data_IF_920855736309
#
_entry.id   IF_920855736309
#
_cell.length_a   1.000
_cell.length_b   1.000
_cell.length_c   1.000
_cell.angle_alpha   90.00
_cell.angle_beta   90.00
_cell.angle_gamma   90.00
#
_symmetry.space_group_name_H-M   'P 1'
#
loop_
_entity.id
_entity.type
_entity.pdbx_description
1 polymer ?
#
# COMPACT_ATOMS: atom_id res chain seq x y z
N UNK A 1 16.09 30.97 15.94
CA UNK A 1 15.90 30.99 14.23
C UNK A 1 14.99 31.16 13.57
N UNK A 2 14.53 31.68 12.71
CA UNK A 2 13.25 32.04 12.11
C UNK A 2 12.81 30.13 11.58
N UNK A 3 11.59 30.73 11.14
CA UNK A 3 11.11 29.16 10.68
C UNK A 3 11.56 28.97 9.25
N UNK A 4 11.75 30.25 7.93
CA UNK A 4 12.35 30.77 7.01
C UNK A 4 13.93 30.29 7.12
N UNK A 5 14.70 30.42 7.82
CA UNK A 5 16.10 28.95 8.23
C UNK A 5 16.01 28.28 8.61
N UNK A 6 14.94 27.87 9.19
CA UNK A 6 14.77 26.42 9.44
C UNK A 6 14.37 25.47 8.24
N UNK A 7 13.73 26.25 6.94
CA UNK A 7 13.02 25.64 6.06
C UNK A 7 14.29 25.81 5.12
N UNK A 8 15.18 26.58 5.08
CA UNK A 8 16.65 26.80 4.36
C UNK A 8 17.30 25.96 4.40
N UNK A 9 18.11 25.43 6.25
CA UNK A 9 18.02 24.33 6.64
C UNK A 9 18.23 22.93 6.29
N UNK A 10 16.97 22.74 6.04
CA UNK A 10 16.18 21.47 6.50
C UNK A 10 16.88 20.15 5.44
N UNK A 11 16.73 19.21 5.75
CA UNK A 11 17.20 18.18 4.97
C UNK A 11 16.07 17.77 4.16
N UNK A 12 14.80 17.80 4.48
CA UNK A 12 13.57 17.37 3.88
C UNK A 12 13.06 18.09 2.53
N UNK A 13 13.73 18.97 2.72
CA UNK A 13 13.03 20.21 1.65
C UNK A 13 13.62 19.40 0.25
N UNK A 14 14.05 18.93 -0.03
CA UNK A 14 15.06 18.21 -1.64
C UNK A 14 14.06 17.70 -2.12
N UNK A 15 13.33 16.47 -0.89
CA UNK A 15 12.69 15.50 -1.30
C UNK A 15 11.11 16.01 -1.38
N UNK A 16 11.07 17.55 -0.63
CA UNK A 16 9.24 17.80 -0.32
C UNK A 16 8.98 18.35 -1.99
N UNK A 17 9.64 19.21 -2.44
CA UNK A 17 10.13 19.68 -3.94
C UNK A 17 10.14 18.81 -4.99
N UNK A 18 10.33 17.50 -4.89
CA UNK A 18 10.11 16.63 -6.06
C UNK A 18 8.85 16.56 -6.18
N UNK A 19 7.84 16.48 -5.03
CA UNK A 19 6.34 16.81 -5.10
C UNK A 19 6.05 18.32 -6.07
N UNK A 20 5.13 17.03 -6.90
CA UNK A 20 3.85 18.49 -7.74
C UNK A 20 3.34 19.40 -7.16
N UNK A 21 2.89 18.42 -5.94
CA UNK A 21 2.14 19.20 -4.94
C UNK A 21 2.20 20.62 -3.77
N UNK A 22 3.71 20.31 -3.63
CA UNK A 22 4.37 21.29 -2.35
C UNK A 22 5.22 22.26 -3.18
N UNK A 23 4.82 23.29 -2.57
CA UNK A 23 5.86 24.76 -3.50
C UNK A 23 6.19 25.29 -2.35
N UNK A 24 7.36 25.85 -2.51
CA UNK A 24 7.97 26.44 -1.70
C UNK A 24 8.21 27.82 -1.84
N UNK A 25 8.33 29.33 -1.48
CA UNK A 25 8.88 30.35 -1.12
C UNK A 25 10.43 30.47 -2.17
N UNK A 26 10.71 31.20 -3.31
CA UNK A 26 9.84 32.42 -4.05
C UNK A 26 8.76 31.60 -5.15
N UNK A 27 9.21 30.32 -5.60
CA UNK A 27 8.45 29.67 -6.40
C UNK A 27 6.98 29.10 -6.16
N UNK A 28 6.01 29.66 -5.76
CA UNK A 28 4.92 29.44 -5.35
C UNK A 28 4.44 31.00 -6.24
N UNK A 29 3.30 30.31 -7.42
CA UNK A 29 2.65 31.04 -8.36
C UNK A 29 1.75 31.73 -7.50
N UNK A 30 1.44 32.91 -8.18
CA UNK A 30 0.77 33.79 -8.08
C UNK A 30 -0.79 33.71 -7.58
N UNK A 31 -0.95 32.52 -8.80
CA UNK A 31 -2.84 31.69 -8.79
C UNK A 31 -2.69 31.34 -7.95
N UNK A 32 -1.50 30.12 -7.06
CA UNK A 32 -1.24 29.48 -6.25
C UNK A 32 -1.60 30.08 -4.42
N UNK A 33 -1.19 31.26 -5.18
CA UNK A 33 -1.24 31.83 -3.59
C UNK A 33 -2.25 32.99 -3.58
N UNK A 34 -3.11 33.02 -4.41
CA UNK A 34 -4.02 33.61 -4.47
C UNK A 34 -5.69 32.74 -4.22
N UNK A 35 -5.21 31.20 -4.56
CA UNK A 35 -5.87 29.99 -3.96
C UNK A 35 -5.98 30.29 -2.62
N UNK A 36 -4.58 30.29 -2.27
CA UNK A 36 -4.53 29.74 -0.35
C UNK A 36 -4.89 31.21 0.75
N UNK A 37 -5.05 32.16 0.19
CA UNK A 37 -5.45 33.18 0.70
C UNK A 37 -6.83 33.06 1.22
N UNK A 38 -7.94 32.02 0.47
CA UNK A 38 -9.16 31.95 0.69
C UNK A 38 -9.11 31.26 2.05
N UNK A 39 -7.77 30.50 2.56
CA UNK A 39 -8.69 29.66 4.25
C UNK A 39 -7.28 30.38 5.11
N UNK A 40 -6.66 31.52 4.53
CA UNK A 40 -5.50 32.33 5.33
C UNK A 40 -6.31 33.49 6.36
N UNK A 41 -5.82 33.75 7.78
CA UNK A 41 -6.45 34.63 8.55
C UNK A 41 -6.11 36.09 7.68
N UNK A 42 -7.57 36.65 8.08
CA UNK A 42 -7.31 38.16 8.10
C UNK A 42 -5.87 38.93 7.97
N UNK A 43 -5.61 40.19 7.08
CA UNK A 43 -3.28 39.89 7.42
C UNK A 43 -2.42 39.20 7.85
N UNK A 44 -2.79 38.03 6.81
CA UNK A 44 -1.31 37.72 6.45
C UNK A 44 -1.38 37.78 5.02
N UNK A 45 -0.34 38.46 4.63
CA UNK A 45 0.27 38.52 3.15
C UNK A 45 0.40 37.56 1.92
N UNK A 46 0.38 37.28 1.01
CA UNK A 46 1.05 36.44 -0.05
C UNK A 46 2.24 35.60 0.11
N UNK A 47 3.13 37.29 0.68
CA UNK A 47 4.69 37.05 1.01
C UNK A 47 4.97 36.17 1.93
N UNK A 48 3.95 36.37 3.40
CA UNK A 48 4.65 35.26 4.36
C UNK A 48 4.44 33.69 4.34
N UNK A 49 3.48 33.38 2.62
CA UNK A 49 3.59 32.15 2.58
C UNK A 49 4.90 31.22 2.41
N UNK A 50 5.71 30.48 3.06
CA UNK A 50 7.09 30.04 3.17
C UNK A 50 6.78 28.52 2.55
N UNK A 51 5.63 28.42 2.70
CA UNK A 51 5.44 26.36 1.75
C UNK A 51 3.75 26.25 2.13
N UNK A 52 3.53 25.72 0.51
CA UNK A 52 1.94 25.71 0.18
C UNK A 52 1.67 24.27 -0.28
N UNK A 53 0.90 23.28 0.31
CA UNK A 53 0.38 22.44 -0.01
C UNK A 53 -0.75 22.37 -0.90
N UNK A 54 -0.68 22.43 -2.02
CA UNK A 54 -2.12 22.10 -3.06
C UNK A 54 -2.63 20.62 -3.32
N UNK A 55 -3.85 20.35 -2.09
CA UNK A 55 -4.52 19.84 -2.28
C UNK A 55 -5.87 19.12 -2.52
N UNK A 56 -6.12 20.59 -3.85
CA UNK A 56 -6.97 20.37 -5.03
C UNK A 56 -7.05 19.38 -6.27
N UNK A 57 -7.73 18.89 -6.39
CA UNK A 57 -8.00 18.06 -7.86
C UNK A 57 -7.13 18.78 -9.23
N UNK A 58 -7.95 20.02 -8.96
CA UNK A 58 -7.43 21.13 -10.01
C UNK A 58 -6.76 22.19 -10.12
N UNK A 59 -5.60 21.82 -9.05
CA UNK A 59 -4.25 22.94 -8.59
C UNK A 59 -4.62 24.03 -8.60
N UNK A 60 -6.17 24.16 -7.84
CA UNK A 60 -6.60 25.98 -7.31
C UNK A 60 -5.80 26.03 -6.15
N UNK A 61 -5.00 25.43 -5.33
CA UNK A 61 -4.90 26.10 -3.99
C UNK A 61 -5.71 26.24 -3.12
N UNK A 62 -6.89 26.48 -3.14
CA UNK A 62 -8.54 26.51 -2.12
C UNK A 62 -8.16 25.51 -1.08
N UNK A 63 -7.93 24.43 -1.26
CA UNK A 63 -7.54 23.30 -0.07
C UNK A 63 -6.47 22.51 -0.32
N UNK A 64 -5.81 22.50 0.99
CA UNK A 64 -4.76 22.12 1.20
C UNK A 64 -3.85 22.84 2.41
N UNK A 65 -2.88 22.91 2.96
CA UNK A 65 -1.60 23.34 4.01
C UNK A 65 -1.35 24.60 3.19
N UNK A 66 -0.94 25.96 4.38
CA UNK A 66 0.16 26.63 4.31
C UNK A 66 0.72 26.57 5.31
N UNK A 67 2.34 27.16 5.21
CA UNK A 67 3.39 27.68 6.13
C UNK A 67 3.63 28.94 6.07
N UNK A 68 3.78 29.18 7.31
CA UNK A 68 4.37 31.00 7.12
C UNK A 68 5.15 30.71 8.84
N UNK A 69 5.54 31.98 8.82
CA UNK A 69 6.30 32.27 10.60
C UNK A 69 6.04 31.58 11.45
N UNK A 70 4.67 31.94 11.80
CA UNK A 70 3.64 32.03 13.13
C UNK A 70 3.23 30.46 13.21
N UNK A 71 2.96 29.88 11.95
CA UNK A 71 2.27 28.46 12.11
C UNK A 71 1.65 27.42 10.77
N UNK A 72 0.96 26.94 10.98
CA UNK A 72 0.21 26.06 9.96
C UNK A 72 -1.31 26.07 9.64
N UNK A 73 -1.62 26.40 8.39
CA UNK A 73 -2.87 26.61 8.06
C UNK A 73 -3.53 25.84 7.09
N UNK A 74 -4.70 24.96 7.09
CA UNK A 74 -5.28 23.93 7.10
C UNK A 74 -6.72 23.99 6.59
N UNK A 75 -7.28 23.48 5.12
CA UNK A 75 -8.60 23.66 5.07
C UNK A 75 -8.35 22.54 4.30
N UNK A 76 -9.27 21.75 4.63
CA UNK A 76 -10.12 20.42 3.91
C UNK A 76 -11.70 20.90 3.13
N UNK A 77 -11.54 20.04 2.46
CA UNK A 77 -12.98 19.65 1.34
C UNK A 77 -14.15 20.18 2.04
N UNK A 78 -14.85 21.31 1.88
CA UNK A 78 -16.13 21.40 2.69
C UNK A 78 -16.17 21.20 4.17
N UNK A 79 -14.95 22.35 4.96
CA UNK A 79 -14.65 22.06 6.22
C UNK A 79 -14.01 23.50 6.02
N UNK A 80 -14.37 23.83 7.45
CA UNK A 80 -13.73 25.33 8.16
C UNK A 80 -12.46 25.22 8.04
N UNK A 81 -11.77 26.45 8.30
CA UNK A 81 -10.20 26.98 8.07
C UNK A 81 -9.53 26.45 9.60
N UNK A 82 -8.62 25.55 9.75
CA UNK A 82 -8.39 25.29 11.12
C UNK A 82 -6.72 26.01 11.11
N UNK A 83 -6.22 26.32 12.48
CA UNK A 83 -5.04 26.86 12.26
C UNK A 83 -3.97 26.42 13.68
N UNK A 84 -2.91 26.24 13.49
CA UNK A 84 -1.83 25.47 14.21
C UNK A 84 -0.72 26.13 14.39
N UNK A 85 -0.64 27.55 15.30
CA UNK A 85 0.62 27.91 15.80
C UNK A 85 1.67 27.15 16.48
N UNK A 86 2.99 27.15 15.81
CA UNK A 86 4.38 26.52 16.16
C UNK A 86 4.36 26.31 17.34
N UNK A 87 3.98 27.45 17.98
CA UNK A 87 4.48 27.26 19.94
C UNK A 87 3.39 26.66 20.39
N UNK A 88 2.46 25.78 19.55
CA UNK A 88 1.41 25.03 19.95
C UNK A 88 1.49 23.70 20.05
N UNK A 89 2.40 23.68 18.91
CA UNK A 89 3.19 21.89 18.15
C UNK A 89 3.47 21.53 18.98
N UNK A 90 3.35 20.35 19.50
CA UNK A 90 4.19 19.59 20.38
C UNK A 90 5.09 17.98 19.41
N UNK A 91 4.06 17.47 18.91
CA UNK A 91 4.49 16.61 17.80
C UNK A 91 3.45 16.77 16.88
N UNK A 92 4.13 16.12 14.95
CA UNK A 92 3.60 15.89 14.38
C UNK A 92 3.90 14.53 14.01
N UNK A 93 2.18 13.55 13.89
CA UNK A 93 2.62 11.68 13.26
C UNK A 93 1.91 11.65 11.98
N UNK A 94 2.10 10.31 11.24
CA UNK A 94 1.79 10.25 9.88
C UNK A 94 0.32 9.43 10.35
N UNK A 95 -0.25 9.61 9.81
CA UNK A 95 -1.52 9.02 10.11
C UNK A 95 -1.70 8.36 8.91
N UNK A 96 -1.41 6.83 8.52
CA UNK A 96 -1.51 6.40 6.95
C UNK A 96 -1.92 5.16 6.91
N UNK A 97 -3.04 5.10 6.78
CA UNK A 97 -4.19 3.52 6.70
C UNK A 97 -4.05 3.75 5.03
N UNK A 98 -4.86 2.53 4.30
CA UNK A 98 -5.36 2.06 3.23
C UNK A 98 -5.47 3.11 2.21
N UNK A 99 -6.47 3.92 3.11
CA UNK A 99 -7.03 5.01 2.15
C UNK A 99 -6.50 6.92 2.96
N UNK A 100 -6.17 6.47 4.01
CA UNK A 100 -6.16 7.75 4.60
C UNK A 100 -4.17 8.11 4.56
N UNK A 101 -3.90 9.36 3.89
CA UNK A 101 -2.85 10.31 3.87
C UNK A 101 -3.10 11.27 4.64
N UNK A 102 -3.26 11.21 5.80
CA UNK A 102 -3.56 11.99 6.76
C UNK A 102 -2.01 12.52 7.67
N UNK A 103 -2.56 13.67 8.41
CA UNK A 103 -0.83 13.89 9.82
C UNK A 103 -1.62 14.17 10.77
N UNK A 104 -1.24 14.28 11.93
CA UNK A 104 -1.82 14.20 13.20
C UNK A 104 -1.35 15.60 13.84
N UNK A 105 -1.40 16.28 14.42
CA UNK A 105 -1.32 17.37 14.84
C UNK A 105 -1.59 16.96 16.88
N UNK A 106 -0.66 16.85 17.88
CA UNK A 106 -0.42 16.35 19.18
C UNK A 106 -1.30 15.01 18.91
N UNK A 107 -1.60 14.70 18.21
CA UNK A 107 -2.23 13.16 18.32
C UNK A 107 -3.55 12.96 18.52
N UNK A 108 -4.59 14.63 17.89
CA UNK A 108 -5.83 15.05 18.20
C UNK A 108 -6.10 15.51 16.84
N UNK A 109 -5.70 16.47 16.18
CA UNK A 109 -5.92 17.25 15.20
C UNK A 109 -5.78 16.26 13.74
N UNK A 110 -6.76 15.65 13.09
CA UNK A 110 -6.30 15.05 11.76
C UNK A 110 -6.13 15.94 10.72
N UNK A 111 -5.42 15.77 9.61
CA UNK A 111 -5.20 16.81 8.90
C UNK A 111 -4.92 15.76 7.48
N UNK A 112 -5.89 15.87 6.42
CA UNK A 112 -5.82 14.72 5.49
C UNK A 112 -5.21 15.23 4.35
N UNK A 113 -4.61 14.25 3.47
CA UNK A 113 -4.19 15.06 2.09
C UNK A 113 -4.84 13.87 1.20
N UNK A 114 -5.47 14.25 0.41
CA UNK A 114 -6.23 13.59 -0.90
C UNK A 114 -5.22 13.57 -1.60
N UNK A 115 -4.13 14.54 -2.19
CA UNK A 115 -3.68 14.25 -3.30
C UNK A 115 -1.79 14.36 -3.19
N UNK A 116 -1.61 14.29 -1.91
CA UNK A 116 -0.11 13.34 -1.37
C UNK A 116 -0.20 11.78 -1.03
N UNK A 117 0.80 11.25 -1.89
CA UNK A 117 1.22 9.82 -1.49
C UNK A 117 1.88 9.75 -0.32
N UNK A 118 1.59 8.93 0.20
CA UNK A 118 1.94 8.13 1.95
C UNK A 118 3.59 8.74 2.16
N UNK A 119 4.57 8.36 1.11
CA UNK A 119 5.77 8.43 1.49
C UNK A 119 5.55 10.02 1.60
N UNK A 120 5.04 11.02 0.88
CA UNK A 120 5.54 12.29 1.28
C UNK A 120 4.83 12.66 2.02
N UNK A 121 3.47 12.33 2.50
CA UNK A 121 3.00 12.37 3.85
C UNK A 121 3.96 12.58 5.35
N UNK A 122 4.82 11.17 5.19
CA UNK A 122 6.17 10.97 6.16
C UNK A 122 7.01 12.10 6.20
N UNK A 123 7.54 12.37 4.68
CA UNK A 123 8.06 13.36 4.95
C UNK A 123 8.15 14.57 5.16
N UNK A 124 6.86 14.98 5.21
CA UNK A 124 6.03 15.48 5.51
C UNK A 124 6.03 15.97 7.38
N UNK A 125 5.65 15.31 7.68
CA UNK A 125 6.02 14.61 9.13
C UNK A 125 7.23 15.06 9.67
N UNK A 126 8.21 14.65 9.42
CA UNK A 126 9.84 14.43 9.85
C UNK A 126 9.79 16.05 9.66
N UNK A 127 9.76 16.39 8.32
CA UNK A 127 9.82 17.90 8.15
C UNK A 127 9.20 18.60 9.26
N UNK A 128 8.10 19.04 9.22
CA UNK A 128 7.14 20.04 10.15
C UNK A 128 7.73 19.49 11.60
N UNK A 129 8.14 18.59 12.33
CA UNK A 129 8.39 18.19 13.82
C UNK A 129 10.04 18.93 13.31
N UNK A 130 11.10 19.02 13.05
CA UNK A 130 12.20 19.46 12.33
C UNK A 130 12.16 21.18 12.59
N UNK A 131 10.96 21.35 11.72
CA UNK A 131 10.49 22.97 11.97
C UNK A 131 9.87 23.21 13.53
N UNK A 132 9.16 22.55 14.02
CA UNK A 132 8.94 22.38 15.59
C UNK A 132 9.82 22.91 16.34
N UNK A 133 11.15 21.31 16.89
CA UNK A 133 11.64 21.35 17.57
C UNK A 133 13.30 22.12 17.18
N UNK A 134 13.73 22.26 15.88
CA UNK A 134 14.95 22.25 15.62
C UNK A 134 15.85 21.33 15.21
N UNK A 135 17.12 22.18 14.73
CA UNK A 135 17.91 20.52 14.60
C UNK A 135 18.25 19.74 15.57
N UNK A 136 17.96 18.78 16.48
CA UNK A 136 18.29 17.68 17.59
C UNK A 136 18.86 16.54 16.13
N UNK A 137 20.30 16.81 16.67
CA UNK A 137 21.26 15.73 16.44
C UNK A 137 20.49 14.79 17.36
N UNK A 138 19.72 13.49 15.96
CA UNK A 138 19.35 12.08 16.17
C UNK A 138 19.82 11.45 17.32
N UNK A 139 20.31 11.53 18.93
CA UNK A 139 20.39 10.72 19.47
C UNK A 139 20.15 9.53 19.17
N UNK A 140 21.53 8.65 19.20
CA UNK A 140 21.51 7.02 18.93
C UNK A 140 21.04 7.05 20.68
N UNK A 141 19.64 6.47 21.19
CA UNK A 141 19.69 5.51 21.51
C UNK A 141 19.24 4.30 21.25
N UNK A 142 19.97 3.04 21.88
CA UNK A 142 19.64 1.64 21.55
C UNK A 142 17.96 1.45 21.33
N UNK A 143 17.53 1.06 20.19
CA UNK A 143 16.53 0.95 19.78
C UNK A 143 15.63 -0.30 20.23
N UNK A 144 14.84 -0.18 21.34
CA UNK A 144 13.91 -0.98 21.57
C UNK A 144 12.57 -1.25 20.62
N UNK A 145 12.19 -2.28 19.40
CA UNK A 145 10.84 -1.96 19.19
C UNK A 145 10.07 -2.09 20.16
N UNK A 146 8.86 -0.76 19.61
CA UNK A 146 7.48 -0.72 20.81
C UNK A 146 6.99 -2.20 20.69
N UNK A 147 6.40 -2.66 21.77
CA UNK A 147 5.56 -4.12 22.14
C UNK A 147 4.50 -4.08 21.23
N UNK A 148 3.70 -3.18 20.70
CA UNK A 148 2.74 -2.56 20.10
C UNK A 148 2.75 -3.27 18.54
N UNK A 149 3.89 -2.33 18.20
CA UNK A 149 4.80 -2.64 16.76
C UNK A 149 4.86 -4.29 16.59
N UNK A 150 5.51 -4.17 17.50
CA UNK A 150 6.45 -5.74 17.85
C UNK A 150 5.23 -7.04 17.41
N UNK A 151 4.32 -6.89 18.00
CA UNK A 151 3.00 -7.86 18.14
C UNK A 151 1.94 -8.06 16.51
N UNK A 152 2.03 -6.51 15.97
CA UNK A 152 1.74 -6.62 14.39
C UNK A 152 2.52 -7.04 13.63
N UNK A 153 3.25 -6.58 13.93
CA UNK A 153 4.68 -7.64 12.77
C UNK A 153 4.38 -8.89 12.77
N UNK A 154 4.56 -9.31 14.52
CA UNK A 154 4.64 -11.13 14.48
C UNK A 154 3.11 -11.42 13.62
N UNK A 155 1.99 -11.13 14.46
CA UNK A 155 0.95 -11.83 13.72
C UNK A 155 0.53 -11.72 12.22
N UNK A 156 1.34 -10.38 11.54
CA UNK A 156 1.38 -10.28 10.26
C UNK A 156 2.74 -11.53 9.56
N UNK A 157 3.47 -11.77 9.99
CA UNK A 157 4.44 -12.63 9.49
C UNK A 157 3.95 -14.48 10.19
N UNK A 158 3.33 -14.18 11.25
CA UNK A 158 2.46 -15.64 10.99
C UNK A 158 1.21 -15.75 10.21
N UNK A 159 0.58 -15.08 9.29
CA UNK A 159 -0.32 -15.03 8.46
C UNK A 159 0.18 -15.14 7.24
N UNK A 160 1.27 -14.56 7.04
CA UNK A 160 1.99 -14.09 5.87
C UNK A 160 2.90 -15.53 5.12
N UNK A 161 3.42 -16.44 6.41
CA UNK A 161 3.78 -17.84 6.09
C UNK A 161 2.91 -18.79 6.80
N UNK A 162 1.77 -18.95 6.80
CA UNK A 162 0.64 -19.55 7.46
C UNK A 162 0.67 -20.68 6.98
N UNK A 163 0.42 -20.42 5.21
CA UNK A 163 0.52 -21.82 4.58
C UNK A 163 1.60 -22.60 3.95
N UNK A 164 2.50 -21.83 3.63
CA UNK A 164 3.75 -22.29 3.30
C UNK A 164 4.72 -23.32 4.91
N UNK A 165 4.48 -22.69 5.74
CA UNK A 165 4.88 -22.71 7.21
C UNK A 165 6.73 -22.31 7.14
N UNK A 166 7.05 -21.90 6.30
CA UNK A 166 8.11 -20.99 5.83
C UNK A 166 8.24 -19.81 5.10
N UNK A 167 9.31 -19.14 5.33
CA UNK A 167 9.49 -18.14 4.42
C UNK A 167 9.92 -18.71 2.74
N UNK A 168 9.02 -17.40 1.88
CA UNK A 168 9.44 -17.82 0.47
C UNK A 168 9.32 -16.48 -0.49
N UNK A 169 10.30 -16.12 -1.07
CA UNK A 169 10.04 -15.01 -1.48
C UNK A 169 9.28 -14.05 -1.82
N UNK A 170 7.99 -14.50 -1.95
CA UNK A 170 6.67 -13.62 -2.25
C UNK A 170 6.61 -13.51 -0.79
N UNK A 171 6.52 -13.90 0.74
CA UNK A 171 6.51 -13.39 1.71
C UNK A 171 7.64 -12.74 2.73
N UNK A 172 8.61 -12.79 1.91
CA UNK A 172 9.61 -11.82 2.20
C UNK A 172 9.86 -10.41 1.81
N UNK A 173 9.50 -10.30 0.29
CA UNK A 173 9.21 -9.17 -0.27
C UNK A 173 7.98 -8.73 0.27
N UNK A 174 6.89 -9.40 0.65
CA UNK A 174 5.57 -8.51 1.04
C UNK A 174 5.44 -7.89 2.86
N UNK A 175 6.34 -8.40 3.49
CA UNK A 175 6.40 -8.25 4.71
C UNK A 175 7.62 -6.94 4.93
N UNK A 176 8.61 -7.08 4.01
CA UNK A 176 9.65 -6.05 3.44
C UNK A 176 9.16 -4.78 3.59
N UNK A 177 8.49 -5.22 2.36
CA UNK A 177 7.34 -3.49 1.70
C UNK A 177 6.07 -3.07 2.12
N UNK A 178 5.85 -4.04 2.97
CA UNK A 178 5.02 -3.56 4.31
C UNK A 178 5.39 -3.05 5.45
N UNK A 179 6.56 -3.62 5.75
CA UNK A 179 7.50 -2.70 7.16
C UNK A 179 8.41 -1.69 6.75
N UNK A 180 9.10 -1.44 5.45
CA UNK A 180 9.89 -0.46 5.05
C UNK A 180 9.59 1.11 5.25
N UNK A 181 8.13 0.59 4.51
CA UNK A 181 7.68 2.46 4.47
C UNK A 181 7.11 2.89 5.76
N UNK A 182 7.43 1.90 6.71
CA UNK A 182 7.50 2.90 8.16
C UNK A 182 8.65 3.22 8.29
N UNK A 183 9.07 4.28 8.07
CA UNK A 183 10.47 4.73 8.44
C UNK A 183 11.10 4.94 9.72
N UNK A 184 11.31 3.74 10.35
CA UNK A 184 11.02 3.29 12.27
C UNK A 184 12.38 2.38 12.28
N UNK A 185 13.37 2.72 12.37
CA UNK A 185 14.69 2.18 12.57
C UNK A 185 14.74 0.48 13.43
N UNK A 186 13.77 0.68 14.42
CA UNK A 186 13.48 -0.15 15.11
C UNK A 186 12.95 -1.24 14.42
N UNK A 187 11.64 -0.83 13.69
CA UNK A 187 10.86 -1.97 12.68
C UNK A 187 11.79 -2.30 12.52
N UNK A 188 12.27 -1.68 11.24
CA UNK A 188 13.61 -1.74 10.00
C UNK A 188 14.79 -2.95 10.55
N UNK A 189 14.89 -3.25 11.72
CA UNK A 189 16.20 -4.35 12.02
C UNK A 189 15.45 -4.99 12.98
N UNK A 190 13.80 -5.01 13.55
CA UNK A 190 13.53 -6.30 13.66
C UNK A 190 12.93 -6.54 12.68
N UNK A 191 12.29 -6.33 11.22
CA UNK A 191 11.95 -7.14 10.20
C UNK A 191 13.30 -7.77 9.86
N UNK A 192 14.38 -6.97 9.42
CA UNK A 192 15.23 -7.61 8.60
C UNK A 192 15.99 -9.18 9.93
N UNK A 193 15.74 -8.92 11.31
CA UNK A 193 15.96 -10.17 12.41
C UNK A 193 14.94 -11.41 11.82
N UNK A 194 13.65 -10.88 11.77
CA UNK A 194 12.25 -11.33 11.38
C UNK A 194 13.11 -12.17 9.96
N UNK A 195 13.44 -11.93 8.31
CA UNK A 195 14.16 -12.47 7.45
C UNK A 195 15.01 -12.96 7.76
N UNK A 196 15.66 -13.14 8.48
CA UNK A 196 17.05 -13.82 8.47
C UNK A 196 17.13 -14.94 9.63
N UNK A 197 16.34 -15.21 10.02
CA UNK A 197 15.79 -16.34 11.08
C UNK A 197 14.48 -16.84 11.02
N UNK A 198 14.56 -18.16 11.08
CA UNK A 198 13.43 -19.09 11.20
C UNK A 198 13.12 -19.06 12.80
N UNK A 199 11.70 -18.02 12.65
CA UNK A 199 10.76 -18.09 13.57
C UNK A 199 9.75 -18.77 13.46
N UNK A 200 9.15 -19.61 15.15
CA UNK A 200 8.34 -19.98 15.07
C UNK A 200 7.22 -19.87 15.42
N UNK A 201 5.41 -19.06 15.39
CA UNK A 201 5.36 -18.35 15.97
C UNK A 201 4.00 -19.16 16.83
N UNK A 202 3.92 -19.34 17.80
CA UNK A 202 2.81 -19.54 18.60
C UNK A 202 1.32 -19.30 18.66
N UNK A 203 0.11 -19.23 17.95
CA UNK A 203 -1.15 -18.64 17.55
C UNK A 203 -1.55 -17.78 19.15
N UNK A 204 -1.61 -18.96 19.59
CA UNK A 204 -2.60 -18.57 20.65
C UNK A 204 -1.51 -17.68 21.65
N UNK A 205 -0.37 -17.65 21.82
CA UNK A 205 0.44 -17.21 22.62
C UNK A 205 0.25 -15.31 21.94
N UNK A 206 0.53 -15.56 20.65
CA UNK A 206 -0.23 -13.86 19.92
C UNK A 206 -1.33 -13.22 20.58
N UNK A 207 -2.22 -14.28 20.24
CA UNK A 207 -3.42 -13.46 21.03
C UNK A 207 -3.42 -13.27 22.22
N UNK A 208 -3.01 -13.81 22.99
CA UNK A 208 -2.84 -13.26 24.58
C UNK A 208 -2.08 -12.35 24.93
N UNK A 209 -1.04 -11.88 23.92
CA UNK A 209 -0.16 -10.71 23.91
C UNK A 209 -0.90 -9.97 23.35
N UNK A 210 -1.60 -9.87 22.38
CA UNK A 210 -2.46 -8.83 21.64
C UNK A 210 -3.65 -8.43 22.84
N UNK A 211 -3.98 -9.30 23.64
CA UNK A 211 -5.43 -9.39 24.58
C UNK A 211 -5.23 -7.97 25.29
N UNK A 212 -3.68 -8.38 26.43
CA UNK A 212 -2.84 -7.38 27.54
C UNK A 212 -2.96 -6.13 27.01
N UNK A 213 -2.61 -6.02 25.78
CA UNK A 213 -2.49 -4.64 25.11
C UNK A 213 -3.46 -4.28 24.58
N UNK A 214 -4.99 -4.37 24.40
CA UNK A 214 -6.08 -3.91 24.02
C UNK A 214 -6.61 -2.53 24.54
N UNK A 215 -6.03 -2.70 26.19
CA UNK A 215 -6.71 -1.22 26.67
C UNK A 215 -5.50 0.14 26.27
N UNK A 216 -4.54 -0.52 25.80
CA UNK A 216 -3.54 0.77 25.49
C UNK A 216 -3.80 0.86 24.00
N UNK A 217 -4.03 -0.11 23.26
CA UNK A 217 -4.64 0.43 21.86
C UNK A 217 -5.32 1.31 21.55
N UNK A 218 -5.79 2.23 20.84
CA UNK A 218 -6.85 3.34 20.35
C UNK A 218 -7.96 2.43 19.49
N UNK A 219 -8.73 2.72 19.76
CA UNK A 219 -10.01 1.27 18.74
C UNK A 219 -9.87 1.52 17.57
N UNK A 220 -9.77 3.12 17.05
CA UNK A 220 -9.23 2.76 15.45
C UNK A 220 -8.07 1.96 14.99
N UNK A 221 -6.77 2.30 15.80
CA UNK A 221 -5.86 1.40 15.48
C UNK A 221 -6.40 0.15 15.71
N UNK A 222 -6.48 -0.54 16.61
CA UNK A 222 -7.30 -1.97 16.31
C UNK A 222 -8.13 -2.44 15.47
N UNK A 223 -8.57 -1.35 14.84
CA UNK A 223 -9.40 -2.01 13.54
C UNK A 223 -8.53 -1.81 12.22
N UNK A 224 -7.83 -0.99 12.28
CA UNK A 224 -6.74 -0.76 11.47
C UNK A 224 -5.86 -2.31 11.44
N UNK A 225 -5.03 -2.54 12.45
CA UNK A 225 -4.69 -3.40 12.44
C UNK A 225 -5.28 -4.95 11.94
N UNK A 226 -6.61 -4.61 12.05
CA UNK A 226 -7.42 -6.47 11.70
C UNK A 226 -7.42 -6.16 10.12
N UNK A 227 -7.50 -4.80 9.67
CA UNK A 227 -7.52 -5.25 8.43
C UNK A 227 -6.38 -5.64 8.14
N UNK A 228 -5.25 -4.89 8.17
CA UNK A 228 -3.93 -5.10 7.76
C UNK A 228 -3.55 -6.82 7.74
N UNK A 229 -4.16 -7.43 8.95
CA UNK A 229 -4.22 -8.83 9.36
C UNK A 229 -4.71 -9.87 8.35
N UNK A 230 -6.49 -8.76 8.02
CA UNK A 230 -6.96 -9.72 6.95
C UNK A 230 -6.00 -9.54 5.28
N UNK A 231 -5.49 -8.89 5.05
CA UNK A 231 -4.22 -8.51 4.22
C UNK A 231 -3.40 -9.61 4.42
N UNK A 232 -2.57 -9.90 5.38
CA UNK A 232 -1.33 -10.61 5.09
C UNK A 232 -2.64 -12.32 5.40
N UNK A 233 -3.22 -12.46 5.90
CA UNK A 233 -3.94 -14.16 5.46
C UNK A 233 -4.19 -13.57 4.02
N UNK A 234 -4.97 -13.13 3.39
CA UNK A 234 -4.97 -13.03 2.09
C UNK A 234 -3.68 -13.36 0.63
N UNK A 235 -2.49 -12.26 1.35
CA UNK A 235 -1.01 -12.80 0.84
C UNK A 235 -0.61 -14.14 0.95
N UNK A 236 -0.70 -14.39 2.20
CA UNK A 236 -0.27 -15.30 2.99
C UNK A 236 -1.31 -17.16 2.24
N UNK A 237 -2.11 -16.75 1.17
CA UNK A 237 -3.12 -17.80 1.07
C UNK A 237 -3.83 -18.45 2.05
N UNK A 238 -3.99 -17.99 3.13
CA UNK A 238 -4.91 -18.93 3.99
C UNK A 238 -6.35 -18.99 3.43
N UNK A 239 -7.28 -19.81 3.72
CA UNK A 239 -8.24 -20.14 3.24
C UNK A 239 -9.49 -19.26 3.63
N UNK A 240 -10.66 -18.48 2.67
CA UNK A 240 -11.30 -17.38 3.14
C UNK A 240 -11.68 -18.03 4.64
N UNK A 241 -12.58 -19.47 4.31
CA UNK A 241 -13.27 -19.32 5.86
C UNK A 241 -12.22 -19.69 6.99
N UNK A 242 -10.72 -19.68 7.26
CA UNK A 242 -9.85 -19.80 7.91
C UNK A 242 -9.74 -18.35 8.16
N UNK A 243 -9.49 -17.27 7.13
CA UNK A 243 -9.11 -16.27 7.54
C UNK A 243 -10.57 -15.46 8.18
N UNK A 244 -12.19 -15.99 8.28
CA UNK A 244 -12.86 -15.27 8.68
C UNK A 244 -13.24 -16.09 10.28
N UNK A 245 -12.32 -16.93 10.34
CA UNK A 245 -12.51 -17.51 11.52
C UNK A 245 -11.32 -16.44 12.77
N UNK A 246 -9.91 -16.47 11.97
CA UNK A 246 -9.39 -15.63 12.70
C UNK A 246 -9.59 -13.84 12.33
N UNK A 247 -10.13 -13.56 11.92
CA UNK A 247 -10.82 -12.55 12.13
C UNK A 247 -11.63 -12.02 13.27
N UNK A 248 -12.86 -13.19 13.45
CA UNK A 248 -13.44 -13.61 14.23
C UNK A 248 -12.67 -13.41 15.98
N UNK A 249 -11.82 -14.37 15.55
CA UNK A 249 -10.33 -14.65 17.26
C UNK A 249 -10.30 -13.00 17.24
N UNK A 250 -9.65 -12.39 16.19
CA UNK A 250 -8.98 -11.06 16.47
C UNK A 250 -10.26 -9.99 16.57
N UNK A 251 -11.41 -9.80 16.58
CA UNK A 251 -11.99 -9.08 16.78
C UNK A 251 -12.55 -9.17 18.13
N UNK A 252 -12.40 -10.50 18.58
CA UNK A 252 -13.03 -10.74 20.13
C UNK A 252 -11.99 -10.64 21.11
N UNK A 253 -10.58 -10.49 20.92
CA UNK A 253 -9.38 -9.67 21.67
C UNK A 253 -9.17 -8.28 21.59
N UNK A 254 -9.79 -8.35 20.73
CA UNK A 254 -9.21 -6.77 20.47
C UNK A 254 -10.54 -5.50 20.99
N UNK A 255 -11.27 -6.32 21.30
CA UNK A 255 -13.27 -5.78 21.09
C UNK A 255 -13.73 -4.92 20.21
N UNK A 256 -13.14 -5.22 19.21
CA UNK A 256 -13.79 -4.80 17.93
C UNK A 256 -15.05 -5.35 17.33
N UNK A 257 -16.11 -4.98 17.06
CA UNK A 257 -17.90 -5.06 16.42
C UNK A 257 -17.10 -5.71 15.24
N UNK A 258 -17.30 -6.90 15.33
CA UNK A 258 -17.31 -7.43 13.32
C UNK A 258 -18.44 -6.85 12.59
N UNK A 259 -19.33 -6.25 13.32
CA UNK A 259 -20.19 -5.39 12.26
C UNK A 259 -19.55 -3.92 11.76
N UNK A 260 -18.41 -4.15 11.96
CA UNK A 260 -17.78 -2.86 11.32
C UNK A 260 -17.19 -3.02 10.16
N UNK A 261 -16.91 -4.04 9.76
CA UNK A 261 -16.54 -5.15 8.87
C UNK A 261 -17.45 -5.84 7.80
N UNK A 262 -18.23 -5.21 6.93
CA UNK A 262 -19.54 -5.76 6.33
C UNK A 262 -17.78 -6.45 5.29
N UNK A 263 -17.97 -7.87 4.81
CA UNK A 263 -17.96 -8.60 3.91
C UNK A 263 -16.04 -8.67 3.56
N UNK A 264 -15.29 -7.24 4.66
CA UNK A 264 -14.32 -7.47 4.57
C UNK A 264 -13.05 -8.54 4.18
N UNK A 265 -13.19 -9.36 4.71
CA UNK A 265 -12.64 -11.01 4.18
C UNK A 265 -12.68 -11.25 2.64
N UNK A 266 -14.40 -11.09 2.24
CA UNK A 266 -14.38 -11.18 0.48
C UNK A 266 -14.02 -10.49 0.09
N UNK A 267 -13.84 -9.22 0.32
CA UNK A 267 -13.31 -8.03 -0.72
C UNK A 267 -12.19 -7.77 -0.70
N UNK A 268 -11.32 -8.22 0.29
CA UNK A 268 -10.12 -8.06 0.44
C UNK A 268 -9.28 -9.66 -0.84
N UNK A 269 -10.02 -10.75 -0.16
CA UNK A 269 -9.83 -11.16 -1.17
C UNK A 269 -9.80 -11.89 -2.58
N UNK A 270 -11.13 -10.73 -3.06
CA UNK A 270 -11.51 -10.73 -4.61
C UNK A 270 -10.66 -9.38 -5.35
N UNK A 271 -10.07 -8.26 -4.39
CA UNK A 271 -9.34 -7.56 -5.04
C UNK A 271 -7.64 -8.70 -5.48
N UNK A 272 -7.28 -9.13 -4.36
CA UNK A 272 -6.03 -9.65 -4.38
C UNK A 272 -6.37 -11.16 -5.61
N UNK A 273 -7.14 -11.52 -5.63
CA UNK A 273 -7.70 -12.50 -6.86
C UNK A 273 -7.34 -11.37 -7.97
N UNK A 274 -8.03 -10.33 -8.14
CA UNK A 274 -7.75 -9.53 -9.09
C UNK A 274 -6.34 -8.57 -9.59
N UNK A 275 -5.42 -8.35 -8.63
CA UNK A 275 -4.63 -7.96 -8.61
C UNK A 275 -3.45 -9.26 -9.11
N UNK A 276 -3.80 -10.21 -8.94
CA UNK A 276 -3.02 -11.68 -9.01
C UNK A 276 -2.92 -11.95 -10.92
N UNK A 277 -4.24 -11.41 -10.49
CA UNK A 277 -4.56 -12.00 -12.30
C UNK A 277 -4.09 -10.71 -13.37
N UNK A 278 -3.79 -9.09 -12.94
CA UNK A 278 -3.47 -8.52 -13.98
C UNK A 278 -1.89 -8.41 -13.80
N UNK A 279 -1.39 -8.26 -12.77
CA UNK A 279 -0.08 -8.70 -13.25
C UNK A 279 0.87 -10.31 -13.67
N UNK A 280 -0.04 -11.18 -14.30
CA UNK A 280 -0.17 -12.01 -14.77
C UNK A 280 -0.34 -12.08 -15.83
N UNK A 281 -1.10 -11.11 -16.72
CA UNK A 281 -1.08 -10.34 -18.04
C UNK A 281 -0.01 -9.51 -18.24
N UNK A 282 0.65 -8.59 -17.49
CA UNK A 282 1.69 -8.49 -17.78
C UNK A 282 3.36 -8.98 -17.71
N UNK A 283 3.11 -9.80 -17.37
CA UNK A 283 4.67 -10.86 -17.11
C UNK A 283 4.42 -11.43 -18.12
N UNK A 284 3.32 -12.15 -19.13
CA UNK A 284 3.98 -12.94 -20.49
C UNK A 284 4.28 -12.00 -21.33
N UNK A 285 5.67 -12.97 -21.52
CA UNK A 285 6.76 -12.45 -23.09
C UNK A 285 5.68 -12.73 -24.35
N UNK A 286 6.21 -11.97 -25.22
CA UNK A 286 5.65 -11.99 -26.89
C UNK A 286 5.22 -13.30 -27.16
N UNK A 287 5.94 -14.28 -26.55
CA UNK A 287 5.46 -15.55 -27.29
C UNK A 287 4.45 -16.06 -26.67
N UNK A 288 4.40 -16.16 -25.41
CA UNK A 288 3.45 -16.37 -24.32
C UNK A 288 2.08 -15.80 -24.90
N UNK A 289 2.21 -14.74 -25.34
CA UNK A 289 1.21 -13.75 -25.26
C UNK A 289 0.11 -14.17 -27.03
N UNK A 290 1.16 -14.63 -27.65
CA UNK A 290 0.75 -14.96 -29.02
C UNK A 290 0.43 -16.43 -28.83
N UNK A 291 0.64 -17.47 -28.56
CA UNK A 291 0.45 -18.61 -27.48
C UNK A 291 -1.37 -18.68 -26.58
N UNK A 292 -1.78 -17.37 -26.26
CA UNK A 292 -2.82 -16.95 -25.87
C UNK A 292 -3.89 -16.74 -26.58
N UNK A 293 -3.25 -15.75 -27.59
CA UNK A 293 -3.87 -15.51 -28.63
C UNK A 293 -4.37 -16.85 -29.53
N UNK A 294 -3.82 -17.52 -29.79
CA UNK A 294 -3.68 -18.52 -30.75
C UNK A 294 -5.11 -19.75 -29.84
N UNK A 295 -4.61 -19.37 -28.59
CA UNK A 295 -5.97 -20.89 -27.38
C UNK A 295 -7.18 -19.98 -27.39
N UNK A 296 -7.19 -18.85 -28.15
CA UNK A 296 -7.84 -17.80 -27.31
C UNK A 296 -8.62 -17.95 -25.92
N UNK A 297 -7.16 -17.77 -25.04
CA UNK A 297 -6.95 -17.60 -23.65
C UNK A 297 -7.03 -16.02 -23.59
N UNK A 298 -7.71 -15.45 -22.82
CA UNK A 298 -7.51 -14.00 -21.86
C UNK A 298 -6.56 -14.13 -21.21
N UNK A 299 -4.74 -13.83 -21.32
CA UNK A 299 -4.14 -13.50 -20.20
C UNK A 299 -4.02 -13.60 -18.88
N UNK A 300 -5.18 -12.50 -18.48
CA UNK A 300 -5.56 -12.71 -17.50
C UNK A 300 -6.10 -13.96 -16.21
N UNK A 301 -6.73 -14.21 -17.28
CA UNK A 301 -7.83 -16.07 -16.73
C UNK A 301 -6.47 -17.47 -17.24
N UNK A 302 -5.38 -17.05 -17.63
CA UNK A 302 -4.44 -17.93 -17.82
C UNK A 302 -3.99 -19.29 -16.26
N UNK A 303 -4.61 -19.93 -16.29
CA UNK A 303 -4.44 -21.00 -15.51
C UNK A 303 -4.41 -22.19 -15.81
N UNK A 304 -3.47 -24.17 -15.35
CA UNK A 304 -3.85 -25.15 -15.83
C UNK A 304 -4.93 -25.66 -16.68
N UNK A 305 -5.95 -25.04 -15.61
CA UNK A 305 -7.65 -25.57 -15.94
C UNK A 305 -8.24 -25.02 -17.26
N UNK A 306 -7.98 -23.65 -17.23
CA UNK A 306 -8.55 -22.80 -18.45
C UNK A 306 -7.60 -23.62 -19.91
N UNK A 307 -6.12 -23.34 -19.80
CA UNK A 307 -5.21 -24.22 -20.86
C UNK A 307 -5.48 -25.59 -21.50
N UNK A 308 -6.16 -26.15 -20.56
CA UNK A 308 -6.45 -27.67 -20.28
C UNK A 308 -8.09 -27.23 -21.34
N UNK A 309 -8.73 -26.99 -21.06
CA UNK A 309 -10.19 -26.78 -21.57
C UNK A 309 -10.40 -26.19 -22.70
N UNK A 310 -9.30 -25.02 -23.36
CA UNK A 310 -9.25 -24.01 -23.93
C UNK A 310 -8.72 -24.93 -25.50
N UNK A 311 -7.37 -25.27 -24.66
CA UNK A 311 -6.66 -26.11 -25.65
C UNK A 311 -7.61 -27.75 -26.39
N UNK A 312 -8.25 -28.23 -25.44
CA UNK A 312 -9.44 -29.67 -25.81
C UNK A 312 -10.63 -29.20 -26.92
N UNK A 313 -11.03 -28.31 -26.79
CA UNK A 313 -12.25 -27.15 -27.54
C UNK A 313 -11.57 -26.70 -28.65
N UNK A 314 -9.97 -26.49 -28.36
CA UNK A 314 -9.63 -26.00 -30.09
C UNK A 314 -9.25 -27.70 -30.88
N UNK A 315 -8.38 -28.83 -30.19
CA UNK A 315 -8.09 -29.54 -30.94
C UNK A 315 -9.14 -30.68 -30.97
N UNK A 316 -10.70 -30.58 -30.71
CA UNK A 316 -11.80 -31.64 -31.24
C UNK A 316 -11.82 -31.21 -32.60
N UNK A 317 -11.64 -29.87 -33.18
CA UNK A 317 -12.03 -29.61 -34.81
C UNK A 317 -10.97 -30.01 -35.64
N UNK A 318 -9.47 -30.44 -35.15
CA UNK A 318 -8.51 -31.26 -35.93
C UNK A 318 -7.96 -32.64 -35.66
N UNK A 319 -9.63 -33.66 -35.31
CA UNK A 319 -9.83 -34.82 -35.48
C UNK A 319 -9.11 -35.17 -37.03
N UNK A 320 -8.29 -36.45 -36.74
CA UNK A 320 -7.80 -36.78 -38.74
C UNK A 320 -9.39 -37.47 -39.12
N UNK A 321 -10.60 -38.26 -38.57
CA UNK A 321 -11.69 -38.70 -39.23
C UNK A 321 -12.27 -37.45 -39.54
N UNK A 322 -12.06 -36.20 -39.35
CA UNK A 322 -13.04 -34.92 -40.44
C UNK A 322 -12.37 -34.50 -40.91
N UNK A 323 -11.48 -34.85 -41.97
CA UNK A 323 -10.49 -34.00 -43.13
C UNK A 323 -9.66 -35.41 -43.95
N UNK A 324 -10.02 -37.06 -43.58
CA UNK A 324 -9.31 -37.62 -44.28
C UNK A 324 -9.43 -37.57 -46.22
N UNK A 325 -10.65 -37.03 -46.32
CA UNK A 325 -11.39 -36.70 -47.57
C UNK A 325 -11.07 -35.85 -48.61
N UNK A 326 -9.92 -34.85 -47.55
CA UNK A 326 -9.35 -33.35 -48.20
C UNK A 326 -8.00 -33.78 -48.85
N UNK A 327 -7.67 -32.69 -50.04
CA UNK A 327 -6.29 -32.56 -50.70
C UNK A 327 -5.20 -32.70 -49.74
N UNK A 328 -3.98 -33.39 -50.60
CA UNK A 328 -2.86 -33.62 -49.40
C UNK A 328 -2.47 -32.32 -48.76
N UNK A 329 -2.25 -31.34 -49.87
CA UNK A 329 -2.00 -29.84 -49.28
C UNK A 329 -2.89 -29.62 -48.45
N UNK A 330 -4.01 -29.91 -48.56
CA UNK A 330 -5.09 -28.73 -47.03
C UNK A 330 -4.67 -30.00 -45.66
N UNK A 331 -4.73 -31.21 -45.94
CA UNK A 331 -4.37 -32.04 -44.94
C UNK A 331 -2.93 -31.41 -44.28
N UNK A 332 -2.14 -31.33 -44.96
CA UNK A 332 -0.91 -30.55 -44.03
C UNK A 332 -1.08 -29.53 -43.93
N UNK A 333 -1.94 -28.57 -44.07
CA UNK A 333 -2.21 -27.39 -43.67
C UNK A 333 -2.70 -27.10 -42.38
N UNK A 334 -3.87 -28.39 -42.20
CA UNK A 334 -4.53 -28.71 -40.84
C UNK A 334 -3.14 -29.15 -39.79
N UNK A 335 -2.68 -30.05 -40.51
CA UNK A 335 -1.45 -30.60 -39.45
C UNK A 335 -0.79 -29.61 -39.17
N UNK A 336 -0.21 -28.83 -39.83
CA UNK A 336 0.50 -27.91 -39.04
C UNK A 336 0.02 -26.63 -37.97
N UNK A 337 -1.68 -26.62 -38.51
CA UNK A 337 -2.37 -25.61 -37.08
C UNK A 337 -2.48 -26.38 -36.14
N UNK A 338 -2.72 -28.05 -36.04
CA UNK A 338 -2.56 -28.54 -35.05
C UNK A 338 -1.59 -28.46 -34.40
N UNK A 339 -0.04 -28.82 -35.19
CA UNK A 339 1.22 -28.64 -34.66
C UNK A 339 1.25 -27.20 -34.03
N UNK A 340 1.35 -26.32 -34.42
CA UNK A 340 0.63 -24.71 -33.19
C UNK A 340 0.33 -24.56 -32.07
N UNK A 341 -1.13 -25.30 -32.70
CA UNK A 341 -1.77 -25.32 -30.89
C UNK A 341 -1.18 -26.41 -30.29
N UNK A 342 -0.39 -27.39 -30.57
CA UNK A 342 0.44 -28.06 -29.59
C UNK A 342 1.49 -27.60 -29.25
N UNK A 343 2.30 -26.65 -29.81
CA UNK A 343 3.77 -25.65 -29.21
C UNK A 343 3.07 -24.36 -28.64
N UNK A 344 1.99 -24.32 -28.85
CA UNK A 344 1.12 -23.14 -27.82
C UNK A 344 1.09 -23.92 -26.52
N UNK A 345 0.03 -24.95 -26.30
CA UNK A 345 0.26 -25.42 -24.97
C UNK A 345 1.51 -25.72 -24.45
N UNK A 346 2.51 -25.74 -25.00
CA UNK A 346 3.57 -26.08 -24.41
C UNK A 346 4.35 -25.46 -23.88
N UNK A 347 4.50 -23.94 -24.72
CA UNK A 347 4.93 -22.77 -24.06
C UNK A 347 4.39 -22.22 -22.83
N UNK A 348 2.93 -22.09 -22.65
CA UNK A 348 1.71 -22.11 -21.71
C UNK A 348 2.05 -22.73 -20.67
N UNK A 349 2.21 -23.96 -20.90
CA UNK A 349 2.71 -24.80 -19.55
C UNK A 349 3.79 -24.88 -19.18
N UNK A 350 5.08 -24.55 -19.82
CA UNK A 350 6.36 -24.16 -19.15
C UNK A 350 6.11 -22.89 -18.31
N UNK A 351 5.48 -22.30 -18.09
CA UNK A 351 5.01 -20.99 -17.94
C UNK A 351 4.50 -20.85 -16.72
N UNK A 352 3.07 -21.94 -16.52
CA UNK A 352 2.89 -22.36 -14.97
C UNK A 352 3.18 -23.05 -14.53
N UNK A 353 4.66 -24.03 -14.95
CA UNK A 353 4.97 -24.64 -14.02
C UNK A 353 6.87 -24.25 -13.58
N UNK A 354 7.11 -23.07 -14.13
CA UNK A 354 7.95 -22.18 -13.54
C UNK A 354 7.21 -20.96 -12.47
#
# INVERSE_FOLDING_TARGET
>A
MSILDRIQQSQWVPLLRSSDNIYFAPAISNKKLQGAMSYLPHGVSPNDVLMLIDDTVFGSAKVGMCVTEKGLFYKASFEDEQTYLFEHIQQVEADIGILTSSILINSQDELNFTQLDKGMVRTLVSFLNELCQGKQETKQTVVNIDAEMQIMIDLFVYFITYSAGQWNNRSKEAVFYHFIKLNDKAVHQYVEKLLNEQMCFDYEDLLHRLADMRDKLAYNFRREMIEQLVYAMALGQVEQNQADLFMTHLCRVTNVSRAVFPDLVKIVYECIAGEMNHKKASDLDNEQLQACQLLEIQPELLSEKTLQAAYRKKMADFHPDKYQSLPESVRQLIEQQAQQLNQARAVLKAYLES
#
